data_IF_293568546361
#
_entry.id   IF_293568546361
#
_cell.length_a   1.000
_cell.length_b   1.000
_cell.length_c   1.000
_cell.angle_alpha   90.00
_cell.angle_beta   90.00
_cell.angle_gamma   90.00
#
_symmetry.space_group_name_H-M   'P 1'
#
loop_
_entity.id
_entity.type
_entity.pdbx_description
1 polymer ?
#
# COMPACT_ATOMS: atom_id res chain seq x y z
N UNK A 1 -7.85 -19.03 22.56
CA UNK A 1 -7.76 -17.69 22.10
C UNK A 1 -6.67 -17.59 20.80
N UNK A 2 -7.30 -16.96 19.62
CA UNK A 2 -6.76 -16.57 18.77
C UNK A 2 -6.26 -15.20 18.47
N UNK A 3 -5.16 -15.21 17.94
CA UNK A 3 -3.29 -14.18 18.19
C UNK A 3 -4.16 -13.44 17.10
N UNK A 4 -4.25 -12.36 17.45
CA UNK A 4 -5.28 -11.38 16.09
C UNK A 4 -3.60 -10.51 15.34
N UNK A 5 -2.86 -9.78 16.27
CA UNK A 5 -1.27 -9.74 16.05
C UNK A 5 -0.08 -9.71 16.86
N UNK A 6 0.87 -9.89 16.35
CA UNK A 6 2.16 -9.60 17.25
C UNK A 6 2.86 -11.00 17.43
N UNK A 7 2.58 -11.60 16.25
CA UNK A 7 3.27 -13.03 16.06
C UNK A 7 4.68 -13.01 16.49
N UNK A 8 5.37 -12.10 15.75
CA UNK A 8 6.80 -12.01 16.22
C UNK A 8 7.37 -11.53 17.86
N UNK A 9 6.32 -11.25 18.72
CA UNK A 9 6.56 -10.72 19.83
C UNK A 9 5.69 -12.43 20.41
N UNK A 10 5.16 -13.26 20.35
CA UNK A 10 4.84 -14.65 20.57
C UNK A 10 5.78 -15.50 20.43
N UNK A 11 6.41 -15.25 19.09
CA UNK A 11 7.26 -16.15 18.28
C UNK A 11 8.66 -16.08 19.63
N UNK A 12 9.19 -14.96 20.17
CA UNK A 12 10.24 -14.70 21.02
C UNK A 12 10.02 -15.05 22.35
N UNK A 13 8.82 -14.99 22.94
CA UNK A 13 8.24 -15.55 24.08
C UNK A 13 8.74 -16.93 23.91
N UNK A 14 8.05 -17.60 22.77
CA UNK A 14 8.18 -19.09 22.73
C UNK A 14 9.41 -19.66 22.85
N UNK A 15 10.35 -18.60 22.28
CA UNK A 15 12.58 -19.25 21.89
C UNK A 15 12.69 -18.84 23.65
N UNK A 16 12.42 -17.66 24.30
CA UNK A 16 12.97 -17.79 25.66
C UNK A 16 12.56 -18.28 26.48
N UNK A 17 11.31 -19.65 26.48
CA UNK A 17 10.80 -20.21 27.06
C UNK A 17 10.07 -20.08 28.27
N UNK A 18 9.50 -18.51 27.74
CA UNK A 18 8.73 -18.29 28.82
C UNK A 18 7.22 -18.62 28.68
N UNK A 19 6.57 -18.74 30.38
CA UNK A 19 4.92 -19.24 30.27
C UNK A 19 3.96 -18.12 30.12
N UNK A 20 4.76 -17.28 30.43
CA UNK A 20 3.31 -15.81 29.90
C UNK A 20 4.14 -14.90 29.56
N UNK A 21 3.36 -14.50 28.77
CA UNK A 21 2.84 -12.96 27.58
C UNK A 21 1.94 -12.17 28.21
N UNK A 22 2.75 -10.45 28.06
CA UNK A 22 1.39 -9.45 27.96
C UNK A 22 0.41 -9.75 27.14
N UNK A 23 -0.61 -9.92 27.20
CA UNK A 23 -1.75 -9.84 25.84
C UNK A 23 -2.71 -8.87 26.07
N UNK A 24 -3.26 -8.00 25.68
CA UNK A 24 -4.40 -7.60 25.48
C UNK A 24 -5.59 -8.50 24.73
N UNK A 25 -7.10 -8.85 25.62
CA UNK A 25 -7.73 -9.92 25.01
C UNK A 25 -8.81 -8.89 24.32
N UNK A 26 -9.53 -9.07 23.35
CA UNK A 26 -10.34 -8.32 22.90
C UNK A 26 -11.83 -9.54 22.53
N UNK A 27 -12.90 -8.96 23.20
CA UNK A 27 -14.32 -9.67 22.93
C UNK A 27 -14.99 -9.63 21.73
N UNK A 28 -14.21 -9.66 20.59
CA UNK A 28 -14.44 -9.30 19.52
C UNK A 28 -14.43 -10.70 18.28
N UNK A 29 -15.55 -11.44 18.51
CA UNK A 29 -15.40 -12.22 17.15
C UNK A 29 -15.87 -12.09 15.67
N UNK A 30 -15.94 -10.87 15.30
CA UNK A 30 -15.64 -10.35 13.96
C UNK A 30 -14.36 -10.57 13.35
N UNK A 31 -14.34 -11.27 12.30
CA UNK A 31 -13.03 -11.53 11.50
C UNK A 31 -12.95 -10.30 10.75
N UNK A 32 -13.45 -9.35 10.46
CA UNK A 32 -13.73 -7.75 9.61
C UNK A 32 -12.20 -7.22 10.56
N UNK A 33 -12.97 -6.92 12.11
CA UNK A 33 -12.88 -6.14 13.20
C UNK A 33 -11.25 -6.40 13.03
N UNK A 34 -10.64 -8.04 13.42
CA UNK A 34 -9.54 -8.60 13.59
C UNK A 34 -8.67 -8.35 12.80
N UNK A 35 -8.79 -8.42 11.48
CA UNK A 35 -8.33 -7.54 10.67
C UNK A 35 -7.73 -6.07 10.20
N UNK A 36 -8.77 -5.08 10.74
CA UNK A 36 -8.87 -4.25 11.35
C UNK A 36 -7.84 -3.56 12.14
N UNK A 37 -7.71 -4.17 13.38
CA UNK A 37 -6.96 -4.25 14.55
C UNK A 37 -5.41 -4.56 14.25
N UNK A 38 -5.20 -5.21 13.05
CA UNK A 38 -4.01 -5.89 12.31
C UNK A 38 -3.39 -5.13 12.11
N UNK A 39 -4.21 -4.50 10.96
CA UNK A 39 -3.70 -3.38 9.96
C UNK A 39 -3.74 -1.98 10.71
N UNK A 40 -4.17 -2.00 11.77
CA UNK A 40 -3.74 -0.75 12.36
C UNK A 40 -2.64 -0.79 13.17
N UNK A 41 -2.72 -1.59 13.99
CA UNK A 41 -0.97 -1.79 14.24
C UNK A 41 -0.02 -1.51 13.73
N UNK A 42 -0.07 -2.34 12.42
CA UNK A 42 1.02 -1.96 11.23
C UNK A 42 1.08 -0.51 10.78
N UNK A 43 -0.09 0.10 10.55
CA UNK A 43 0.29 1.18 9.96
C UNK A 43 0.99 2.25 11.46
N UNK A 44 0.72 2.05 12.61
CA UNK A 44 0.79 2.79 14.01
C UNK A 44 2.67 2.25 14.12
N UNK A 45 2.94 1.23 13.24
CA UNK A 45 4.43 1.17 13.29
C UNK A 45 5.39 1.78 12.44
N UNK A 46 6.32 2.62 12.27
CA UNK A 46 7.02 3.41 11.35
C UNK A 46 8.13 2.30 10.86
N UNK A 47 7.64 0.94 10.22
CA UNK A 47 8.18 -0.04 9.63
C UNK A 47 7.72 -0.22 8.43
N UNK A 48 7.18 -0.31 7.41
CA UNK A 48 6.12 0.02 6.99
C UNK A 48 6.81 1.00 5.51
N UNK A 49 7.19 0.51 4.38
CA UNK A 49 7.41 1.52 3.31
C UNK A 49 6.47 2.04 2.92
N UNK A 50 6.66 3.14 2.07
CA UNK A 50 5.33 4.13 1.55
C UNK A 50 4.15 3.21 0.30
N UNK A 51 5.04 2.36 -0.28
CA UNK A 51 4.66 1.48 -1.12
C UNK A 51 3.56 0.19 -0.24
N UNK A 52 3.89 0.04 0.86
CA UNK A 52 3.00 -0.88 1.82
C UNK A 52 1.85 -0.39 2.16
N UNK A 53 2.25 1.17 3.24
CA UNK A 53 1.33 1.93 3.48
C UNK A 53 0.23 2.37 2.76
N UNK A 54 0.40 2.69 1.25
CA UNK A 54 -0.28 2.85 0.22
C UNK A 54 -1.56 1.76 0.41
N UNK A 55 -1.18 0.57 0.63
CA UNK A 55 -2.11 -0.58 0.05
C UNK A 55 -2.52 -1.11 1.33
N UNK A 56 -2.21 -0.82 2.67
CA UNK A 56 -2.67 -0.73 3.71
C UNK A 56 -4.00 0.28 4.48
N UNK A 57 -3.26 1.24 3.44
CA UNK A 57 -4.74 2.27 3.84
C UNK A 57 -6.01 1.44 3.38
N UNK A 58 -5.84 1.64 1.39
CA UNK A 58 -7.04 0.94 1.33
C UNK A 58 -7.66 0.05 1.83
N UNK A 59 -6.45 -1.07 1.73
CA UNK A 59 -7.35 -2.70 2.72
C UNK A 59 -7.91 -1.92 3.90
N UNK A 60 -7.64 -1.02 4.67
CA UNK A 60 -8.48 -0.39 5.75
C UNK A 60 -9.51 0.46 5.36
N UNK A 61 -9.78 0.97 3.89
CA UNK A 61 -10.49 1.94 3.51
C UNK A 61 -11.87 0.52 3.23
N UNK A 62 -11.85 -0.34 2.56
CA UNK A 62 -12.31 -1.45 2.26
C UNK A 62 -13.09 -1.90 3.78
N UNK A 63 -12.42 -2.42 4.17
CA UNK A 63 -12.70 -3.10 5.57
C UNK A 63 -13.88 -2.31 6.46
N UNK A 64 -13.86 -0.75 6.48
CA UNK A 64 -14.62 0.46 7.25
C UNK A 64 -15.74 0.29 6.06
N UNK A 65 -15.90 0.09 4.81
CA UNK A 65 -16.81 0.08 4.14
C UNK A 65 -18.11 -1.40 4.74
N UNK A 66 -17.28 -2.45 5.31
CA UNK A 66 -17.78 -3.62 4.86
C UNK A 66 -18.55 -3.86 6.22
N UNK A 67 -17.55 -3.11 7.02
CA UNK A 67 -18.14 -2.28 8.85
C UNK A 67 -19.30 -1.29 8.85
N UNK A 68 -19.87 -1.13 7.67
CA UNK A 68 -20.96 0.32 7.51
C UNK A 68 -20.25 1.83 7.78
N UNK A 69 -18.79 1.71 8.68
CA UNK A 69 -18.51 2.95 8.76
C UNK A 69 -17.76 3.77 8.24
N UNK A 70 -18.00 3.70 6.74
CA UNK A 70 -17.60 4.14 5.97
C UNK A 70 -18.22 4.17 4.71
N UNK A 71 -19.05 5.32 3.79
CA UNK A 71 -19.59 5.27 2.64
C UNK A 71 -19.14 5.09 1.30
N UNK A 72 -19.48 4.71 0.47
CA UNK A 72 -19.03 4.23 -0.55
C UNK A 72 -18.99 5.71 -1.42
N UNK A 73 -17.80 6.03 -2.22
CA UNK A 73 -18.55 7.34 -2.85
C UNK A 73 -19.34 7.25 -4.07
N UNK A 74 -20.29 8.24 -4.39
CA UNK A 74 -21.80 8.71 -4.92
C UNK A 74 -22.52 7.59 -4.51
N UNK A 75 -22.61 7.42 -3.23
CA UNK A 75 -23.73 6.72 -2.59
C UNK A 75 -24.73 7.65 -2.11
N UNK A 76 -25.91 7.63 -2.26
CA UNK A 76 -27.04 9.12 -1.18
C UNK A 76 -27.08 8.15 -0.14
N UNK A 77 -26.34 7.47 0.43
CA UNK A 77 -26.48 7.33 1.96
C UNK A 77 -26.51 8.66 2.68
N UNK A 78 -27.92 8.51 3.16
CA UNK A 78 -27.96 9.78 4.74
C UNK A 78 -28.16 8.89 5.72
N UNK A 79 -26.83 8.29 5.93
CA UNK A 79 -26.34 7.39 7.48
C UNK A 79 -25.44 8.26 7.89
N UNK A 80 -26.47 8.62 8.59
CA UNK A 80 -25.66 9.21 9.98
C UNK A 80 -24.28 8.67 10.40
N UNK A 81 -23.03 9.17 9.95
CA UNK A 81 -21.64 9.14 10.28
C UNK A 81 -20.99 8.34 9.50
N UNK A 82 -20.89 8.28 8.49
CA UNK A 82 -19.89 7.40 7.67
C UNK A 82 -18.16 8.87 7.54
N UNK A 83 -17.32 7.76 7.96
CA UNK A 83 -16.22 8.68 7.94
C UNK A 83 -15.51 9.10 6.81
N UNK A 84 -15.41 9.93 6.81
CA UNK A 84 -14.66 10.79 5.83
C UNK A 84 -13.15 10.64 5.65
N UNK A 85 -13.07 10.89 4.08
CA UNK A 85 -11.60 11.00 3.91
C UNK A 85 -10.64 11.64 5.08
N UNK A 86 -11.54 13.03 5.61
CA UNK A 86 -10.60 14.05 6.42
C UNK A 86 -10.16 13.22 7.88
N UNK A 87 -11.41 12.68 8.39
CA UNK A 87 -11.47 11.73 9.78
C UNK A 87 -10.42 10.84 9.50
N UNK A 88 -10.38 9.56 8.38
CA UNK A 88 -9.98 9.07 7.84
C UNK A 88 -7.93 9.39 8.44
N UNK A 89 -7.67 10.37 7.55
CA UNK A 89 -6.11 11.01 7.30
C UNK A 89 -5.94 11.31 9.29
N UNK A 90 -6.60 12.13 9.62
CA UNK A 90 -6.81 12.53 11.39
C UNK A 90 -6.35 11.46 11.93
N UNK A 91 -6.84 10.51 11.65
CA UNK A 91 -6.89 8.63 12.79
C UNK A 91 -4.83 8.48 12.57
N UNK A 92 -5.26 8.53 11.34
CA UNK A 92 -3.59 8.11 10.68
C UNK A 92 -2.06 9.06 10.73
N UNK A 93 -2.59 10.14 11.89
CA UNK A 93 -1.93 11.34 11.82
C UNK A 93 -1.37 11.70 10.88
N UNK A 94 -1.93 11.73 9.69
CA UNK A 94 -1.55 12.26 8.29
C UNK A 94 -2.09 13.57 8.04
N UNK A 95 -2.15 14.75 6.89
CA UNK A 95 -2.64 15.35 5.89
C UNK A 95 -3.32 14.66 5.09
N UNK A 96 -4.76 15.38 4.90
CA UNK A 96 -5.15 14.90 3.72
C UNK A 96 -4.55 14.60 2.53
N UNK A 97 -3.72 15.41 2.14
CA UNK A 97 -3.54 15.26 0.65
C UNK A 97 -2.43 14.07 0.58
N UNK A 98 -1.45 13.80 2.00
CA UNK A 98 0.02 12.90 1.70
C UNK A 98 -1.39 11.04 2.24
N UNK A 99 -2.66 11.35 2.66
CA UNK A 99 -3.47 10.10 2.50
C UNK A 99 -4.11 10.10 1.59
N UNK A 100 -4.38 11.13 0.35
CA UNK A 100 -4.56 10.78 -1.25
C UNK A 100 -3.37 10.00 -2.03
N UNK A 101 -2.36 10.70 -1.74
CA UNK A 101 -1.36 10.56 -2.61
C UNK A 101 -0.96 8.66 -2.11
N UNK A 102 -0.51 8.43 -1.08
CA UNK A 102 -1.04 7.35 -0.45
C UNK A 102 -1.35 5.83 -0.98
N UNK A 103 -2.77 6.43 -0.94
CA UNK A 103 -4.57 5.60 -1.79
C UNK A 103 -3.80 5.75 -3.54
N UNK A 104 -3.31 6.93 -3.78
CA UNK A 104 -2.94 6.92 -5.42
C UNK A 104 -1.94 5.67 -5.71
N UNK A 105 -0.95 5.70 -4.72
CA UNK A 105 0.35 4.44 -4.79
C UNK A 105 0.14 3.49 -4.76
N UNK A 106 -1.67 2.70 -4.29
CA UNK A 106 -1.97 1.40 -4.28
C UNK A 106 -2.21 0.89 -5.63
N UNK A 107 -2.25 1.88 -6.46
CA UNK A 107 -2.68 1.52 -7.89
C UNK A 107 -1.76 1.19 -8.49
N UNK A 108 -0.59 1.59 -8.14
CA UNK A 108 0.62 0.47 -9.16
C UNK A 108 0.24 -0.74 -9.48
N UNK A 109 0.61 -1.18 -10.40
CA UNK A 109 0.47 -2.87 -10.78
C UNK A 109 0.97 -3.60 -9.96
N UNK A 110 0.34 -4.74 -9.11
CA UNK A 110 0.92 -5.58 -8.21
C UNK A 110 1.99 -6.44 -8.68
N UNK A 111 2.79 -6.73 -10.32
CA UNK A 111 3.67 -7.11 -10.67
C UNK A 111 5.15 -6.36 -10.94
N UNK A 112 4.79 -4.68 -10.49
CA UNK A 112 5.62 -3.77 -10.92
C UNK A 112 5.61 -3.58 -9.41
N UNK A 113 4.85 -3.62 -8.11
CA UNK A 113 5.01 -3.72 -6.69
C UNK A 113 6.18 -5.04 -6.30
N UNK A 114 6.06 -5.89 -6.78
CA UNK A 114 6.79 -6.84 -5.97
C UNK A 114 8.58 -6.88 -6.84
N UNK A 115 8.35 -6.26 -8.06
CA UNK A 115 9.27 -5.64 -8.11
C UNK A 115 10.57 -4.75 -7.32
N UNK A 116 9.58 -4.13 -7.32
CA UNK A 116 9.96 -2.56 -6.50
C UNK A 116 10.40 -2.44 -5.31
N UNK A 117 9.57 -3.70 -4.43
CA UNK A 117 9.34 -3.79 -2.58
C UNK A 117 10.71 -3.29 -2.21
N UNK A 118 11.98 -4.23 -2.42
CA UNK A 118 13.28 -4.50 -2.13
C UNK A 118 13.88 -2.40 -2.58
N UNK A 119 13.38 -1.69 -3.19
CA UNK A 119 14.44 -1.08 -4.10
C UNK A 119 13.90 0.72 -3.27
N UNK A 120 14.79 1.46 -3.74
CA UNK A 120 14.35 2.93 -2.55
C UNK A 120 13.42 3.19 -3.39
N UNK A 121 12.80 2.99 -4.32
CA UNK A 121 11.73 3.93 -4.74
C UNK A 121 10.41 2.96 -3.63
N UNK A 122 10.93 2.49 -3.14
CA UNK A 122 9.20 2.01 -2.26
C UNK A 122 9.17 2.63 -0.90
N UNK A 123 10.10 3.23 -0.52
CA UNK A 123 9.92 4.56 0.07
C UNK A 123 9.85 5.87 -0.04
N UNK A 124 9.77 5.97 -1.27
CA UNK A 124 9.75 7.30 -1.93
C UNK A 124 8.38 7.57 -2.87
N UNK A 125 7.76 8.42 -1.75
CA UNK A 125 6.34 9.02 -2.75
C UNK A 125 5.89 9.99 -3.44
N UNK A 126 7.21 10.37 -4.26
CA UNK A 126 6.73 11.08 -5.38
C UNK A 126 7.00 10.56 -6.60
N UNK A 127 8.42 9.47 -6.52
CA UNK A 127 8.55 8.74 -7.43
C UNK A 127 6.87 7.37 -7.68
N UNK A 128 6.79 6.77 -6.91
CA UNK A 128 5.52 6.13 -6.51
C UNK A 128 4.25 7.26 -6.81
N UNK A 129 4.16 8.10 -7.23
CA UNK A 129 3.08 9.15 -6.98
C UNK A 129 3.14 8.86 -9.05
N UNK A 130 4.57 9.66 -9.56
CA UNK A 130 4.96 9.73 -10.64
C UNK A 130 4.46 8.03 -11.60
N UNK A 131 4.99 7.09 -11.00
CA UNK A 131 4.99 5.63 -11.19
C UNK A 131 3.21 5.12 -11.31
N UNK A 132 2.49 5.69 -10.54
CA UNK A 132 1.01 5.56 -10.31
C UNK A 132 -0.11 5.89 -11.66
N UNK A 133 0.82 7.09 -12.33
CA UNK A 133 0.37 7.83 -13.31
C UNK A 133 0.92 7.15 -14.76
N UNK A 134 2.08 6.45 -14.61
CA UNK A 134 2.35 5.64 -15.88
C UNK A 134 1.14 4.72 -16.58
N UNK A 135 1.21 4.12 -18.05
CA UNK A 135 0.24 3.12 -18.16
C UNK A 135 1.15 1.73 -17.67
N UNK A 136 0.32 1.03 -17.61
CA UNK A 136 0.56 -0.37 -16.67
C UNK A 136 1.58 -1.30 -17.82
N UNK A 137 2.10 -0.95 -18.76
CA UNK A 137 3.18 -1.64 -19.24
C UNK A 137 4.72 -0.82 -19.34
N UNK A 138 4.86 0.68 -19.19
CA UNK A 138 5.84 1.32 -18.65
C UNK A 138 5.95 1.14 -17.24
N UNK A 139 5.10 1.09 -16.09
CA UNK A 139 5.35 0.24 -14.90
C UNK A 139 5.85 -0.76 -14.60
N UNK A 140 5.48 -1.68 -15.39
CA UNK A 140 6.24 -2.93 -15.50
C UNK A 140 7.63 -2.82 -15.63
N UNK A 141 7.92 -2.40 -17.20
CA UNK A 141 9.26 -1.92 -17.58
C UNK A 141 9.53 -1.51 -16.38
N UNK A 142 9.88 0.52 -16.03
CA UNK A 142 10.21 0.64 -15.04
C UNK A 142 11.03 -0.68 -13.67
N UNK A 143 9.75 -1.52 -13.50
CA UNK A 143 9.70 -1.84 -12.36
C UNK A 143 11.05 -3.33 -12.62
N UNK A 144 11.16 -3.62 -13.98
CA UNK A 144 11.88 -4.52 -14.31
C UNK A 144 13.87 -3.90 -14.14
N UNK A 145 13.67 -2.56 -14.61
CA UNK A 145 14.49 -1.46 -14.72
C UNK A 145 15.32 -1.72 -13.70
N UNK A 146 14.56 -1.41 -12.47
CA UNK A 146 14.39 -1.01 -11.64
C UNK A 146 15.31 -2.20 -10.43
N UNK A 147 14.60 -3.46 -10.38
CA UNK A 147 14.96 -4.68 -9.69
C UNK A 147 16.42 -5.23 -10.47
N UNK A 148 16.21 -5.32 -12.00
CA UNK A 148 17.45 -6.01 -12.47
C UNK A 148 18.64 -4.84 -12.35
N UNK A 149 18.82 -3.82 -11.82
CA UNK A 149 19.78 -2.58 -11.55
C UNK A 149 19.88 -1.90 -12.38
N UNK A 150 19.25 -1.64 -13.79
CA UNK A 150 19.82 -1.69 -14.92
C UNK A 150 20.10 0.04 -14.87
N UNK A 151 19.15 0.66 -13.68
CA UNK A 151 19.07 2.62 -13.58
C UNK A 151 19.57 2.07 -12.37
N UNK A 152 20.35 3.69 -11.05
CA UNK A 152 20.68 3.51 -10.55
C UNK A 152 19.65 4.59 -9.76
N UNK A 153 18.52 5.18 -10.14
CA UNK A 153 17.55 6.33 -9.64
C UNK A 153 16.14 6.10 -10.61
N UNK A 154 14.80 5.99 -10.07
CA UNK A 154 13.88 5.36 -10.39
C UNK A 154 13.80 6.75 -12.18
N UNK A 155 14.27 8.31 -11.81
CA UNK A 155 14.16 8.87 -13.07
C UNK A 155 15.15 8.45 -14.01
N UNK A 156 15.88 7.47 -14.29
CA UNK A 156 16.97 7.15 -15.30
C UNK A 156 15.74 5.95 -15.62
N UNK A 157 15.83 5.23 -15.05
CA UNK A 157 14.68 4.06 -14.77
C UNK A 157 13.17 4.38 -15.81
N UNK A 158 12.70 5.46 -15.59
CA UNK A 158 11.90 5.74 -15.81
C UNK A 158 11.53 6.56 -17.70
N UNK A 159 12.70 7.44 -17.76
CA UNK A 159 13.34 7.60 -19.19
C UNK A 159 13.44 6.50 -19.78
N UNK A 160 14.31 5.16 -19.43
CA UNK A 160 14.63 4.16 -20.35
C UNK A 160 13.29 3.21 -20.51
N UNK A 161 12.46 3.09 -19.84
CA UNK A 161 11.32 2.14 -19.99
C UNK A 161 10.48 3.13 -21.68
N UNK A 162 10.17 4.65 -21.07
CA UNK A 162 9.35 5.30 -22.26
C UNK A 162 10.49 5.50 -23.55
N UNK A 163 11.50 5.05 -23.65
CA UNK A 163 12.14 5.44 -24.55
C UNK A 163 11.88 4.13 -25.47
N UNK A 164 11.89 3.24 -24.88
CA UNK A 164 12.08 1.53 -25.26
C UNK A 164 10.31 1.63 -26.15
N UNK A 165 9.27 2.46 -25.26
CA UNK A 165 7.85 2.31 -25.84
C UNK A 165 7.85 3.24 -27.54
N UNK A 166 8.58 3.80 -26.85
CA UNK A 166 8.75 5.28 -28.12
C UNK A 166 9.02 4.80 -29.76
N UNK A 167 10.31 3.88 -29.35
CA UNK A 167 10.93 3.44 -30.45
C UNK A 167 10.33 2.04 -31.33
N UNK A 168 9.68 1.59 -30.11
CA UNK A 168 8.63 0.56 -30.42
C UNK A 168 7.51 0.59 -31.24
N UNK A 169 7.11 1.95 -30.96
CA UNK A 169 5.66 2.51 -31.86
C UNK A 169 6.13 2.77 -33.24
N UNK A 170 7.43 3.95 -33.31
CA UNK A 170 8.02 4.41 -34.26
C UNK A 170 8.08 3.08 -35.61
N UNK A 171 8.89 1.78 -34.84
CA UNK A 171 9.49 1.00 -35.90
C UNK A 171 7.73 0.08 -36.69
N UNK A 172 6.88 -0.01 -36.25
CA UNK A 172 5.74 -0.60 -36.89
C UNK A 172 5.04 0.70 -37.41
N UNK A 173 5.11 1.59 -36.94
CA UNK A 173 4.67 2.81 -38.03
C UNK A 173 5.14 2.70 -39.46
N UNK A 174 6.70 2.31 -39.39
CA UNK A 174 7.55 2.71 -40.72
C UNK A 174 7.87 1.37 -41.32
N UNK A 175 7.22 0.39 -41.02
CA UNK A 175 6.85 -1.27 -41.75
C UNK A 175 5.61 -1.37 -42.58
N UNK A 176 4.50 -0.50 -42.59
CA UNK A 176 3.63 -0.54 -43.14
C UNK A 176 3.63 0.33 -44.52
#
# INVERSE_FOLDING_TARGET
YVLISGNHRLNSFKLLKRSNIPAVVHEEDNALVHQLIELEENLSKNSLTVLEEGDHIVLREKILIELGQKSVAGSNNYTKKAMSNATLSEQLKMNKRTYQYKKQVSKINEATKKLIADTKTADNLNDLITLSRQPENVQIEVGKILHNKQARTFKRALLMAKTKFINSTWTKENEE
#
